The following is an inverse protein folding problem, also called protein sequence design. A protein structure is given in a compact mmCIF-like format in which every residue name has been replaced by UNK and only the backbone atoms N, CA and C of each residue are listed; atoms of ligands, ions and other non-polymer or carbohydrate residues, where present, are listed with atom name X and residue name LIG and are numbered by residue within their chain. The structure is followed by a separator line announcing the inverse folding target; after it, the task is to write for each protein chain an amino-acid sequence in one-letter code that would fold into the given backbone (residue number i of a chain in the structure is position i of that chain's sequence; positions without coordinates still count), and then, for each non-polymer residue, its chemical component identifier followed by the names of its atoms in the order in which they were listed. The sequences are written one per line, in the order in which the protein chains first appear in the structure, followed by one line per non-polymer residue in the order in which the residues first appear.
data_IF_195421318773
#
_entry.id   IF_195421318773
#
_cell.length_a   1.000
_cell.length_b   1.000
_cell.length_c   1.000
_cell.angle_alpha   90.00
_cell.angle_beta   90.00
_cell.angle_gamma   90.00
#
_symmetry.space_group_name_H-M   'P 1'
#
loop_
_entity.id
_entity.type
_entity.pdbx_description
1 polymer ?
#
# COMPACT_ATOMS: atom_id res chain seq x y z
N UNK A 1 -19.54 27.26 -12.40
CA UNK A 1 -17.69 27.21 -12.44
C UNK A 1 -17.29 27.10 -10.74
N UNK A 2 -17.85 27.59 -9.90
CA UNK A 2 -17.16 27.41 -8.30
C UNK A 2 -17.14 26.24 -7.81
N UNK A 3 -18.05 25.04 -8.02
CA UNK A 3 -18.14 23.85 -7.65
C UNK A 3 -16.39 23.05 -7.98
N UNK A 4 -16.27 23.11 -9.11
CA UNK A 4 -15.42 22.28 -9.94
C UNK A 4 -13.40 22.94 -9.28
N UNK A 5 -13.78 24.27 -9.32
CA UNK A 5 -12.23 24.89 -8.52
C UNK A 5 -12.37 24.45 -6.74
N UNK A 6 -13.22 24.17 -5.76
CA UNK A 6 -13.16 24.15 -4.75
C UNK A 6 -12.97 21.91 -4.42
N UNK A 7 -13.26 21.32 -5.32
CA UNK A 7 -12.80 19.88 -5.36
C UNK A 7 -11.75 19.89 -5.45
N UNK A 8 -10.72 20.51 -6.21
CA UNK A 8 -9.40 20.30 -6.95
C UNK A 8 -8.28 21.21 -5.95
N UNK A 9 -8.68 22.49 -5.47
CA UNK A 9 -8.39 22.86 -4.14
C UNK A 9 -8.04 22.14 -3.29
N UNK A 10 -9.08 21.33 -2.41
CA UNK A 10 -9.31 20.63 -1.55
C UNK A 10 -8.64 19.23 -1.67
N UNK A 11 -8.29 18.58 -2.61
CA UNK A 11 -7.43 17.76 -3.51
C UNK A 11 -6.26 17.91 -3.40
N UNK A 12 -5.52 18.97 -3.93
CA UNK A 12 -4.23 19.88 -3.43
C UNK A 12 -3.57 20.20 -2.23
N UNK A 13 -4.54 20.80 -1.42
CA UNK A 13 -4.36 20.49 -0.17
C UNK A 13 -4.47 19.45 0.58
N UNK A 14 -4.79 18.94 0.41
CA UNK A 14 -4.89 16.97 0.89
C UNK A 14 -3.86 16.29 0.39
N UNK A 15 -2.63 16.31 -0.61
CA UNK A 15 -1.98 16.03 -0.98
C UNK A 15 -0.82 16.81 -0.33
N UNK A 16 -0.87 17.92 -0.69
CA UNK A 16 0.43 18.81 0.72
C UNK A 16 0.08 18.22 2.27
N UNK A 17 -0.78 17.87 2.22
CA UNK A 17 -1.26 17.33 3.62
C UNK A 17 -0.44 15.96 3.88
N UNK A 18 -0.76 15.07 3.00
CA UNK A 18 0.02 13.74 2.59
C UNK A 18 1.54 13.35 2.58
N UNK A 19 1.93 14.57 1.95
CA UNK A 19 3.36 15.07 1.94
C UNK A 19 4.18 15.63 3.21
N UNK A 20 3.26 16.40 3.72
CA UNK A 20 4.14 16.73 5.33
C UNK A 20 3.56 15.36 6.62
N UNK A 21 2.62 14.75 6.20
CA UNK A 21 2.56 13.48 7.26
C UNK A 21 3.74 12.34 6.62
N UNK A 22 3.86 12.13 5.18
CA UNK A 22 4.50 11.16 4.68
C UNK A 22 6.30 11.68 4.96
N UNK A 23 6.56 12.50 5.09
CA UNK A 23 7.77 13.36 5.96
C UNK A 23 8.17 12.92 7.50
N UNK A 24 6.91 13.43 8.54
CA UNK A 24 7.21 13.77 9.53
C UNK A 24 6.05 12.23 10.05
N UNK A 25 5.47 11.70 9.42
CA UNK A 25 4.63 10.06 10.25
C UNK A 25 3.33 11.05 10.77
N UNK A 26 3.20 9.97 11.78
CA UNK A 26 1.44 10.03 12.32
C UNK A 26 1.74 10.26 13.96
N UNK A 27 3.15 10.10 14.59
CA UNK A 27 2.72 9.86 16.01
C UNK A 27 2.27 10.99 17.03
N UNK A 28 3.15 12.72 16.29
CA UNK A 28 2.69 13.95 16.86
C UNK A 28 2.05 14.41 15.52
N UNK A 29 1.04 14.87 15.01
CA UNK A 29 -0.09 15.22 14.35
C UNK A 29 -0.86 16.22 15.10
N UNK A 30 -0.48 17.26 14.37
CA UNK A 30 -0.72 18.81 15.00
C UNK A 30 -1.38 19.56 13.92
N UNK A 31 -2.65 20.09 14.10
CA UNK A 31 -3.31 20.86 12.83
C UNK A 31 -1.98 22.48 12.60
N UNK A 32 -1.67 23.08 13.39
CA UNK A 32 -0.87 24.19 13.12
C UNK A 32 0.41 23.83 12.29
N UNK A 33 1.54 22.39 12.40
CA UNK A 33 2.63 22.25 11.17
C UNK A 33 1.96 21.98 10.08
N UNK A 34 0.53 21.16 10.08
CA UNK A 34 0.16 21.36 8.81
C UNK A 34 -0.77 22.69 7.66
N UNK A 35 -1.29 22.75 8.58
CA UNK A 35 -1.42 24.15 8.34
C UNK A 35 -0.46 24.87 7.57
N UNK A 36 0.27 25.32 8.42
CA UNK A 36 1.95 26.28 8.01
C UNK A 36 2.49 25.06 6.47
N UNK A 37 2.60 24.08 6.03
CA UNK A 37 3.14 23.44 5.66
C UNK A 37 2.38 23.15 4.19
N UNK A 38 0.71 23.32 4.36
CA UNK A 38 0.12 23.70 3.09
C UNK A 38 -0.09 25.07 2.85
N UNK A 39 0.10 26.32 3.81
CA UNK A 39 0.25 27.23 3.11
C UNK A 39 -1.64 27.92 3.81
N UNK A 40 -2.01 27.37 4.61
CA UNK A 40 -3.56 27.73 4.78
C UNK A 40 -3.35 28.18 6.57
N UNK A 41 -4.97 28.96 6.75
CA UNK A 41 -4.37 29.22 8.61
C UNK A 41 -5.24 27.66 8.92
N UNK A 42 -5.42 27.24 10.27
CA UNK A 42 -5.70 26.35 11.10
C UNK A 42 -7.13 26.47 10.70
N UNK A 43 -7.93 27.29 11.16
CA UNK A 43 -9.39 27.58 10.78
C UNK A 43 -9.36 27.33 8.67
N UNK A 44 -9.25 27.54 8.18
CA UNK A 44 -8.75 27.25 6.79
C UNK A 44 -8.87 25.32 6.62
N UNK A 45 -7.98 25.11 7.57
CA UNK A 45 -8.23 23.64 7.47
C UNK A 45 -8.96 22.77 7.76
N UNK A 46 -9.39 23.14 8.80
CA UNK A 46 -10.90 22.42 9.51
C UNK A 46 -12.22 22.84 8.98
N UNK A 47 -11.99 24.41 7.80
CA UNK A 47 -12.82 23.98 7.42
C UNK A 47 -13.32 23.43 5.96
N UNK A 48 -11.99 22.84 5.60
CA UNK A 48 -12.30 22.00 4.57
C UNK A 48 -11.99 20.65 5.23
N UNK A 49 -11.70 20.29 6.33
CA UNK A 49 -11.70 18.74 6.43
C UNK A 49 -12.34 18.78 7.98
N UNK A 50 -12.65 19.29 8.35
CA UNK A 50 -12.95 19.06 10.04
C UNK A 50 -11.99 19.04 10.72
N UNK A 51 -11.83 18.42 11.95
CA UNK A 51 -11.31 18.32 13.43
C UNK A 51 -9.87 17.64 12.72
N UNK A 52 -8.50 17.53 13.54
CA UNK A 52 -7.59 16.90 13.42
C UNK A 52 -7.32 15.28 13.07
N UNK A 53 -8.32 14.38 13.54
CA UNK A 53 -9.06 12.77 13.16
C UNK A 53 -9.56 12.70 11.90
N UNK A 54 -10.43 14.21 11.31
CA UNK A 54 -10.66 13.87 10.20
C UNK A 54 -10.24 14.14 9.09
N UNK A 55 -8.98 14.92 9.03
CA UNK A 55 -8.04 15.48 8.16
C UNK A 55 -7.50 13.93 8.32
N UNK A 56 -6.72 13.55 9.57
CA UNK A 56 -5.79 12.54 9.55
C UNK A 56 -6.61 11.27 8.81
N UNK A 57 -7.81 10.95 8.98
CA UNK A 57 -8.60 9.59 7.61
C UNK A 57 -8.73 10.47 6.44
N UNK A 58 -8.91 11.96 6.01
CA UNK A 58 -8.81 11.84 4.62
C UNK A 58 -7.65 11.54 4.46
N UNK A 59 -6.48 12.01 4.84
CA UNK A 59 -4.91 11.86 4.31
C UNK A 59 -4.61 10.48 4.45
N UNK A 60 -4.94 9.42 4.90
CA UNK A 60 -4.69 8.27 5.09
C UNK A 60 -5.56 7.65 3.75
N UNK A 61 -7.18 7.55 3.67
CA UNK A 61 -7.51 8.11 2.27
C UNK A 61 -7.01 7.82 1.16
N UNK A 62 -6.65 9.50 1.03
CA UNK A 62 -5.73 9.48 0.13
C UNK A 62 -4.63 8.67 -0.42
N UNK A 63 -3.87 8.67 0.58
CA UNK A 63 -2.48 7.92 0.19
C UNK A 63 -3.20 6.07 -0.27
N UNK A 64 -4.07 5.83 0.00
CA UNK A 64 -5.07 4.55 -0.58
C UNK A 64 -5.17 4.60 -1.51
N UNK A 65 -5.96 5.95 -2.22
CA UNK A 65 -6.40 6.36 -3.61
C UNK A 65 -5.06 6.07 -4.23
N UNK A 66 -4.12 7.15 -3.89
CA UNK A 66 -2.68 7.25 -4.93
C UNK A 66 -2.33 5.69 -4.90
N UNK A 67 -2.14 4.88 -4.08
CA UNK A 67 -1.53 3.44 -4.62
C UNK A 67 -3.05 2.33 -5.14
N UNK A 68 -4.44 2.81 -5.29
CA UNK A 68 -5.29 1.78 -5.88
C UNK A 68 -4.88 2.77 -7.63
N UNK A 69 -5.04 4.03 -7.58
CA UNK A 69 -4.59 4.41 -8.99
C UNK A 69 -3.06 3.59 -9.70
N UNK A 70 -2.18 3.58 -9.08
CA UNK A 70 -1.37 3.42 -9.23
C UNK A 70 -1.15 1.54 -9.62
N UNK A 71 -1.60 0.73 -9.03
CA UNK A 71 -2.35 -0.59 -9.90
C UNK A 71 -3.28 -0.61 -10.59
N UNK A 72 -3.94 0.66 -10.70
CA UNK A 72 -5.20 0.45 -11.90
C UNK A 72 -4.54 0.70 -12.83
N UNK A 73 -3.83 1.57 -13.20
CA UNK A 73 -3.29 2.02 -14.25
C UNK A 73 -2.26 0.57 -14.67
N UNK A 74 -1.34 -0.04 -13.98
CA UNK A 74 -0.90 -1.13 -14.18
C UNK A 74 -1.61 -1.98 -14.67
N UNK A 75 -2.56 -2.65 -14.25
CA UNK A 75 -3.44 -3.62 -14.69
C UNK A 75 -4.06 -3.29 -16.05
N UNK A 76 -4.52 -1.73 -16.29
CA UNK A 76 -4.79 -1.55 -17.45
C UNK A 76 -3.99 -1.67 -18.57
N UNK A 77 -2.74 -1.39 -18.44
CA UNK A 77 -2.05 -1.97 -19.39
C UNK A 77 -1.37 -2.78 -19.61
N UNK A 78 -1.46 -4.25 -18.70
CA UNK A 78 -1.08 -5.17 -18.98
C UNK A 78 -2.03 -6.43 -17.90
N UNK A 79 -3.13 -6.48 -18.74
CA UNK A 79 -4.26 -7.27 -17.79
C UNK A 79 -3.96 -8.70 -17.87
N UNK A 80 -3.31 -9.40 -17.94
CA UNK A 80 -2.83 -10.79 -17.74
C UNK A 80 -1.60 -10.81 -16.85
N UNK A 81 -1.30 -9.65 -15.95
CA UNK A 81 0.21 -9.29 -14.89
C UNK A 81 -0.62 -10.34 -13.84
N UNK A 82 0.62 -11.50 -13.86
CA UNK A 82 0.33 -12.61 -12.38
C UNK A 82 0.28 -11.49 -11.30
N UNK A 83 -0.37 -12.52 -9.82
CA UNK A 83 -0.44 -11.45 -9.00
C UNK A 83 1.19 -11.58 -8.36
N UNK A 84 1.77 -12.65 -8.91
CA UNK A 84 3.35 -12.50 -8.19
C UNK A 84 4.24 -11.06 -9.06
N UNK A 85 4.13 -10.93 -10.23
CA UNK A 85 4.69 -10.07 -11.07
C UNK A 85 4.00 -8.50 -10.58
N UNK A 86 2.95 -8.61 -10.55
CA UNK A 86 2.30 -7.33 -9.77
C UNK A 86 2.96 -6.78 -8.28
N UNK A 87 3.71 -7.85 -7.81
CA UNK A 87 3.85 -7.68 -6.37
C UNK A 87 5.33 -7.46 -6.34
N UNK A 88 5.91 -8.09 -7.23
CA UNK A 88 7.61 -7.66 -7.88
C UNK A 88 7.21 -6.09 -8.41
N UNK A 89 6.48 -5.71 -9.17
CA UNK A 89 6.11 -4.33 -9.58
C UNK A 89 5.88 -3.62 -8.73
N UNK A 90 5.30 -3.82 -7.85
CA UNK A 90 5.03 -2.54 -6.21
C UNK A 90 5.91 -3.13 -5.76
N UNK A 91 6.67 -3.93 -5.16
CA UNK A 91 8.35 -3.63 -4.78
C UNK A 91 8.98 -2.93 -5.46
N UNK A 92 9.27 -2.35 -6.62
CA UNK A 92 9.93 -1.78 -7.20
C UNK A 92 9.42 -0.63 -7.20
N UNK A 93 8.10 -0.46 -6.93
CA UNK A 93 7.37 1.00 -6.70
C UNK A 93 8.06 1.59 -5.76
N UNK A 94 7.65 0.78 -4.83
CA UNK A 94 8.54 1.48 -3.32
C UNK A 94 9.63 1.97 -3.20
N UNK A 95 10.72 0.88 -3.78
CA UNK A 95 11.98 1.17 -3.33
C UNK A 95 12.54 2.55 -4.71
N UNK A 96 11.60 3.10 -5.66
CA UNK A 96 11.89 3.78 -6.61
C UNK A 96 12.04 5.12 -6.05
N UNK A 97 11.71 5.24 -5.37
CA UNK A 97 11.42 6.63 -4.09
C UNK A 97 11.80 7.02 -3.18
N UNK A 98 12.21 7.81 -2.02
CA UNK A 98 11.93 7.93 -0.64
C UNK A 98 10.27 7.96 -0.48
N UNK A 99 9.68 9.05 -1.49
CA UNK A 99 8.23 9.46 -1.18
C UNK A 99 7.12 8.07 -1.53
N UNK A 100 7.88 7.48 -2.35
CA UNK A 100 6.81 5.75 -2.43
C UNK A 100 6.70 5.54 -1.22
N UNK A 101 7.89 5.06 -0.43
CA UNK A 101 8.29 4.23 0.74
C UNK A 101 7.19 4.74 1.85
N UNK A 102 7.95 5.78 1.80
CA UNK A 102 6.67 7.06 2.97
C UNK A 102 5.13 6.76 2.93
N UNK A 103 4.64 6.34 1.70
CA UNK A 103 3.26 6.53 1.80
C UNK A 103 2.73 4.74 1.79
N UNK A 104 3.44 3.82 1.84
CA UNK A 104 3.74 2.78 2.33
C UNK A 104 3.66 2.19 4.05
N UNK A 105 4.63 3.20 4.42
CA UNK A 105 5.12 3.37 5.59
C UNK A 105 3.43 3.96 6.96
N UNK A 106 3.53 5.22 6.19
CA UNK A 106 1.92 5.95 6.63
C UNK A 106 0.70 4.64 7.18
N UNK A 107 0.26 3.58 6.28
CA UNK A 107 -0.27 2.59 6.19
C UNK A 107 0.00 1.84 7.49
N UNK A 108 1.06 1.69 7.80
CA UNK A 108 1.92 0.69 8.90
C UNK A 108 1.61 1.47 9.87
N UNK A 109 1.87 2.90 10.18
CA UNK A 109 1.71 3.25 11.49
C UNK A 109 0.40 3.53 11.78
N UNK A 110 -0.68 3.78 11.10
CA UNK A 110 -2.09 3.95 11.29
C UNK A 110 -2.35 2.32 11.53
N UNK A 111 -1.68 1.44 11.15
CA UNK A 111 -2.32 -0.22 11.47
C UNK A 111 -2.10 -0.19 12.67
N UNK A 112 -0.98 0.30 13.27
CA UNK A 112 -0.27 0.03 14.33
C UNK A 112 -0.80 0.98 15.78
N UNK A 113 -1.01 2.34 15.46
CA UNK A 113 -1.51 2.97 15.99
C UNK A 113 -3.02 2.44 16.26
N UNK A 114 -4.21 2.40 15.63
CA UNK A 114 -5.60 1.43 15.83
C UNK A 114 -5.54 0.27 16.79
N UNK A 115 -4.19 -0.59 16.60
CA UNK A 115 -4.15 -1.31 17.15
C UNK A 115 -3.73 -1.45 18.80
N UNK A 116 -3.22 -0.31 18.87
CA UNK A 116 -2.35 0.24 20.43
C UNK A 116 -3.47 1.39 21.11
N UNK A 117 -4.08 2.29 20.15
CA UNK A 117 -4.65 3.14 20.70
C UNK A 117 -6.32 3.33 20.24
N UNK A 118 -7.33 3.71 21.18
CA UNK A 118 -9.14 3.78 20.73
C UNK A 118 -8.87 5.46 20.28
N UNK A 119 -7.98 5.65 19.80
CA UNK A 119 -7.66 7.47 19.17
C UNK A 119 -8.01 7.24 17.36
N UNK A 120 -7.53 6.71 17.25
CA UNK A 120 -8.24 6.69 14.94
C UNK A 120 -9.47 6.00 15.42
N UNK A 121 -10.63 6.65 14.48
CA UNK A 121 -11.81 5.51 14.17
C UNK A 121 -11.21 4.33 13.57
N UNK A 122 -11.91 3.24 14.09
CA UNK A 122 -10.85 1.90 13.40
C UNK A 122 -12.00 1.68 11.72
N UNK A 123 -12.36 2.81 10.94
CA UNK A 123 -12.80 2.55 9.79
C UNK A 123 -11.68 2.71 9.10
N UNK A 124 -10.61 3.01 9.08
CA UNK A 124 -9.47 3.11 8.18
C UNK A 124 -8.59 2.23 7.64
N UNK A 125 -8.58 0.84 9.00
CA UNK A 125 -7.57 -0.27 9.11
C UNK A 125 -8.26 -1.58 8.56
N UNK A 126 -9.37 -1.78 9.01
CA UNK A 126 -9.92 -3.00 8.58
C UNK A 126 -10.84 -2.82 7.37
N UNK A 127 -11.17 -1.86 6.96
CA UNK A 127 -11.24 -1.94 4.85
C UNK A 127 -10.56 -2.00 4.45
N UNK A 128 -8.58 -1.06 4.59
CA UNK A 128 -7.76 -1.10 3.86
C UNK A 128 -7.44 -2.33 4.16
N UNK A 129 -6.85 -3.10 4.77
CA UNK A 129 -6.52 -4.60 4.90
C UNK A 129 -7.44 -5.21 4.49
N UNK A 130 -8.75 -5.67 4.72
CA UNK A 130 -9.82 -6.25 4.41
C UNK A 130 -9.80 -5.81 2.73
N UNK A 131 -9.32 -4.74 2.36
CA UNK A 131 -10.08 -4.47 0.36
C UNK A 131 -8.65 -5.13 -0.26
N UNK A 132 -6.69 -5.13 -0.05
CA UNK A 132 -5.94 -5.26 -0.37
C UNK A 132 -5.79 -7.03 -0.51
N UNK A 133 -6.00 -7.67 0.49
CA UNK A 133 -6.57 -9.16 1.26
C UNK A 133 -7.06 -9.64 0.39
N UNK A 134 -8.43 -9.25 0.04
CA UNK A 134 -9.69 -9.42 -0.89
C UNK A 134 -9.20 -9.22 -1.55
N UNK A 135 -8.56 -8.21 -2.44
CA UNK A 135 -7.89 -8.10 -4.07
C UNK A 135 -7.02 -9.02 -4.65
N UNK A 136 -6.10 -9.50 -3.62
CA UNK A 136 -4.90 -10.63 -3.79
C UNK A 136 -5.71 -11.96 -3.97
N UNK A 137 -6.74 -12.19 -2.93
CA UNK A 137 -7.67 -13.21 -3.25
C UNK A 137 -8.20 -13.39 -4.11
N UNK A 138 -9.27 -12.74 -4.78
CA UNK A 138 -9.86 -12.77 -6.04
C UNK A 138 -8.85 -12.39 -7.26
N UNK A 139 -7.68 -12.21 -7.54
CA UNK A 139 -6.69 -12.49 -8.50
C UNK A 139 -5.70 -14.18 -8.48
N UNK A 140 -5.86 -14.63 -7.23
CA UNK A 140 -5.43 -16.27 -6.95
C UNK A 140 -6.63 -16.95 -7.99
N UNK A 141 -7.93 -16.73 -7.47
CA UNK A 141 -8.85 -17.12 -7.46
C UNK A 141 -9.21 -16.98 -9.76
N UNK A 142 -8.79 -16.19 -10.05
CA UNK A 142 -8.51 -15.52 -11.36
C UNK A 142 -7.44 -16.26 -12.39
N UNK A 143 -6.52 -17.11 -11.24
CA UNK A 143 -4.96 -17.76 -11.66
C UNK A 143 -5.56 -19.28 -11.43
N UNK A 144 -6.55 -19.37 -11.04
CA UNK A 144 -7.08 -21.02 -11.04
C UNK A 144 -6.63 -21.50 -9.42
N UNK A 145 -6.38 -20.86 -8.01
CA UNK A 145 -5.95 -21.01 -6.83
C UNK A 145 -7.41 -21.76 -6.57
N UNK A 146 -7.96 -22.48 -5.42
CA UNK A 146 -9.29 -22.93 -5.53
C UNK A 146 -9.59 -21.82 -3.96
N UNK A 147 -10.50 -21.38 -3.98
CA UNK A 147 -11.06 -20.23 -3.03
C UNK A 147 -10.83 -20.13 -1.47
N UNK A 148 -10.56 -21.50 -1.00
CA UNK A 148 -10.29 -21.73 0.52
C UNK A 148 -8.78 -21.36 0.51
N UNK A 149 -7.99 -22.12 -0.66
CA UNK A 149 -6.77 -21.79 -0.55
C UNK A 149 -6.18 -20.32 -0.92
N UNK A 150 -6.77 -19.98 -2.00
CA UNK A 150 -6.80 -18.53 -2.18
C UNK A 150 -6.72 -17.00 -1.29
N UNK A 151 -7.65 -17.84 -0.27
CA UNK A 151 -7.82 -16.56 1.09
C UNK A 151 -6.86 -16.63 2.25
N UNK A 152 -6.43 -17.97 2.44
CA UNK A 152 -4.84 -18.70 2.66
C UNK A 152 -3.68 -18.00 2.51
N UNK A 153 -3.30 -18.32 1.02
CA UNK A 153 -2.34 -17.78 0.16
C UNK A 153 -2.48 -15.84 0.03
N UNK A 154 -3.63 -15.75 0.00
CA UNK A 154 -3.60 -13.97 -0.02
C UNK A 154 -3.10 -13.62 1.59
N UNK A 155 -3.70 -13.95 2.62
CA UNK A 155 -3.35 -13.33 4.02
C UNK A 155 -1.53 -13.61 4.34
N UNK A 156 -1.23 -14.48 4.09
CA UNK A 156 0.04 -14.99 4.19
C UNK A 156 1.03 -13.70 3.10
N UNK A 157 0.59 -14.00 1.60
CA UNK A 157 0.96 -13.39 1.37
C UNK A 157 1.65 -11.31 1.52
N UNK A 158 -0.01 -11.41 1.88
CA UNK A 158 -0.08 -9.95 2.66
C UNK A 158 1.12 -9.40 4.01
N UNK A 159 0.98 -10.46 4.70
CA UNK A 159 1.86 -10.71 5.79
C UNK A 159 3.46 -10.61 5.32
N UNK A 160 3.61 -11.31 4.83
CA UNK A 160 5.28 -11.43 3.96
C UNK A 160 5.42 -9.78 3.60
N UNK A 161 4.75 -9.59 2.99
CA UNK A 161 4.86 -8.69 2.37
C UNK A 161 4.77 -7.08 3.47
N UNK A 162 4.14 -6.93 3.85
CA UNK A 162 4.18 -6.25 5.15
C UNK A 162 5.52 -6.21 5.85
N UNK A 163 5.94 -7.67 6.37
CA UNK A 163 6.54 -7.99 7.21
C UNK A 163 8.41 -7.38 6.31
N UNK A 164 8.50 -7.46 5.20
CA UNK A 164 9.37 -6.89 4.44
C UNK A 164 9.57 -5.74 4.51
N UNK A 165 8.42 -5.02 4.04
CA UNK A 165 8.54 -3.12 4.19
C UNK A 165 8.69 -2.79 5.38
N UNK A 166 8.38 -3.67 6.96
CA UNK A 166 8.82 -3.02 8.00
C UNK A 166 10.16 -3.18 8.13
N UNK A 167 10.99 -4.38 7.62
CA UNK A 167 12.17 -4.87 7.88
C UNK A 167 13.14 -3.81 6.94
N UNK A 168 12.56 -3.16 5.70
CA UNK A 168 13.48 -2.43 4.68
C UNK A 168 12.80 -0.95 5.47
N UNK A 169 12.13 -0.89 6.04
CA UNK A 169 12.22 0.67 7.29
C UNK A 169 13.03 0.88 8.44
N UNK A 170 13.56 -0.30 8.34
CA UNK A 170 14.30 -0.63 9.79
C UNK A 170 15.76 -1.08 9.75
N UNK A 171 16.19 -1.40 8.50
CA UNK A 171 17.49 -1.84 7.92
C UNK A 171 17.91 -1.25 6.90
N UNK A 172 16.87 -0.93 5.91
CA UNK A 172 17.55 -0.33 4.57
C UNK A 172 18.28 -1.59 3.92
N UNK A 173 17.99 -2.68 3.83
CA UNK A 173 18.96 -3.59 2.94
C UNK A 173 18.02 -3.76 2.01
N UNK A 174 18.07 -3.24 1.08
CA UNK A 174 17.17 -3.66 -0.03
C UNK A 174 17.67 -5.25 -0.97
N UNK A 175 18.77 -5.30 -0.99
CA UNK A 175 19.16 -6.40 -1.54
C UNK A 175 18.90 -8.01 -0.97
N UNK A 176 19.17 -7.73 0.21
CA UNK A 176 18.56 -9.09 1.52
C UNK A 176 17.41 -9.19 1.15
N UNK A 177 16.18 -8.50 1.26
CA UNK A 177 14.60 -8.24 0.93
C UNK A 177 14.26 -8.09 -0.11
N UNK A 178 14.87 -8.05 -0.94
CA UNK A 178 15.10 -8.27 -2.77
C UNK A 178 14.68 -10.14 -2.71
N UNK A 179 15.58 -10.83 -2.39
CA UNK A 179 15.83 -11.95 -2.46
C UNK A 179 15.07 -13.00 -1.54
N UNK A 180 14.44 -12.30 -0.60
CA UNK A 180 13.70 -12.84 0.41
C UNK A 180 12.13 -12.52 -0.13
N UNK A 181 11.85 -11.36 -0.73
CA UNK A 181 10.70 -11.39 -1.44
C UNK A 181 10.60 -12.98 -2.85
N UNK A 182 11.65 -12.70 -3.35
CA UNK A 182 11.40 -14.19 -4.82
C UNK A 182 11.65 -14.71 -4.66
N UNK A 183 11.91 -15.40 -2.78
CA UNK A 183 11.71 -16.69 -2.54
C UNK A 183 10.25 -16.64 -2.56
N UNK A 184 9.70 -15.63 -1.50
CA UNK A 184 8.11 -15.91 -1.36
C UNK A 184 7.55 -16.00 -2.71
N UNK A 185 7.78 -14.86 -3.32
CA UNK A 185 6.77 -15.22 -4.80
C UNK A 185 7.06 -16.49 -5.38
N UNK A 186 8.37 -17.40 -5.83
CA UNK A 186 8.82 -18.30 -6.35
C UNK A 186 7.66 -18.88 -5.89
N UNK A 187 7.34 -19.64 -4.23
CA UNK A 187 6.27 -20.68 -3.88
C UNK A 187 4.71 -20.07 -4.36
N UNK A 188 4.82 -18.37 -4.15
CA UNK A 188 3.21 -18.87 -5.14
C UNK A 188 3.15 -18.94 -5.76
N UNK A 189 3.81 -18.87 -6.93
CA UNK A 189 4.23 -19.36 -8.44
C UNK A 189 3.74 -20.61 -8.47
N UNK A 190 4.46 -20.98 -7.79
CA UNK A 190 4.50 -23.06 -7.56
C UNK A 190 2.71 -22.86 -7.07
N UNK A 191 2.49 -22.70 -6.82
CA UNK A 191 0.69 -22.47 -5.68
C UNK A 191 -0.16 -22.74 -7.26
N UNK A 192 0.22 -21.60 -7.76
CA UNK A 192 -0.68 -21.09 -8.68
C UNK A 192 -0.50 -22.21 -10.04
N UNK A 193 0.99 -22.85 -10.37
CA UNK A 193 1.27 -23.73 -11.50
C UNK A 193 0.46 -25.56 -11.06
N UNK A 194 0.54 -25.24 -9.79
CA UNK A 194 -0.11 -26.82 -9.67
C UNK A 194 -1.70 -26.73 -9.68
N UNK A 195 -2.28 -25.48 -9.22
CA UNK A 195 -3.74 -24.95 -9.01
C UNK A 195 -4.20 -25.47 -10.51
N UNK A 196 -3.64 -24.75 -11.44
CA UNK A 196 -3.91 -24.84 -13.29
C UNK A 196 -3.45 -26.30 -13.42
N UNK A 197 -2.96 -26.97 -13.33
CA UNK A 197 -2.98 -28.56 -13.35
C UNK A 197 -1.56 -28.00 -14.67
N UNK A 198 -0.37 -27.11 -14.71
CA UNK A 198 0.39 -26.81 -15.42
C UNK A 198 2.05 -27.69 -14.62
N UNK A 199 2.74 -27.97 -15.16
CA UNK A 199 4.11 -28.51 -14.88
C UNK A 199 5.26 -27.42 -14.72
N UNK A 200 5.78 -27.32 -13.51
CA UNK A 200 6.81 -26.20 -13.16
C UNK A 200 7.69 -25.66 -15.05
N UNK A 201 7.59 -24.31 -14.85
CA UNK A 201 8.66 -24.28 -15.79
C UNK A 201 9.91 -24.59 -15.82
N UNK A 202 10.70 -25.52 -16.31
CA UNK A 202 12.06 -26.04 -16.31
C UNK A 202 12.76 -24.14 -15.66
N UNK A 203 13.51 -24.64 -14.41
CA UNK A 203 14.43 -23.31 -13.68
C UNK A 203 15.65 -23.75 -15.25
N UNK A 204 16.30 -22.29 -15.34
CA UNK A 204 17.00 -21.74 -16.33
C UNK A 204 18.34 -22.33 -15.02
N UNK A 205 19.45 -23.76 -15.72
CA UNK A 205 20.46 -24.02 -14.90
C UNK A 205 21.01 -22.95 -14.63
N UNK A 206 21.25 -22.67 -13.51
CA UNK A 206 22.23 -21.93 -12.64
C UNK A 206 23.40 -22.46 -13.07
N UNK A 207 24.23 -21.15 -13.94
CA UNK A 207 25.19 -21.69 -13.82
C UNK A 207 26.41 -21.24 -13.08
N UNK A 208 26.58 -22.59 -12.90
CA UNK A 208 28.01 -22.86 -11.96
C UNK A 208 29.33 -22.00 -12.47
N UNK A 209 29.82 -20.93 -12.17
CA UNK A 209 31.05 -20.03 -12.42
C UNK A 209 31.56 -19.59 -10.69
#
# INVERSE_FOLDING_TARGET
MGRHTDVERRTELLDAVVAHLAEHGLADVSLRPMATAVGVSVNGLVHHFGQKDDLVVAALRRVNDVQTEVLGRWLIRNPGLSQADLLRRWWRWINASPANLALVRLGIEAAAMEATSSGLPGVVRADQIAMWRHEIEQRLIGEGVPPAQARSEASLVKAMFTGLVVDLLATGERRRLHQALELGLARLEQIVWASAGLSEPAMPATGRR
#
